data_IF_795855331132
#
_entry.id   IF_795855331132
#
_cell.length_a   1.000
_cell.length_b   1.000
_cell.length_c   1.000
_cell.angle_alpha   90.00
_cell.angle_beta   90.00
_cell.angle_gamma   90.00
#
_symmetry.space_group_name_H-M   'P 1'
#
loop_
_entity.id
_entity.type
_entity.pdbx_description
1 polymer ?
#
# COMPACT_ATOMS: atom_id res chain seq x y z
N UNK A 1 -1.81 11.18 21.09
CA UNK A 1 -2.04 10.32 20.37
C UNK A 1 -3.13 9.40 19.79
N UNK A 2 -3.16 9.70 18.02
CA UNK A 2 -4.84 9.60 17.48
C UNK A 2 -4.21 7.64 16.59
N UNK A 3 -5.31 7.33 16.37
CA UNK A 3 -5.56 6.30 16.22
C UNK A 3 -4.71 5.64 15.26
N UNK A 4 -3.99 6.61 13.76
CA UNK A 4 -2.73 5.84 13.16
C UNK A 4 -1.09 5.45 14.11
N UNK A 5 -1.67 6.41 15.12
CA UNK A 5 -0.10 6.63 15.59
C UNK A 5 0.10 5.25 16.73
N UNK A 6 -1.86 4.80 17.00
CA UNK A 6 -1.33 3.86 17.66
C UNK A 6 -1.71 2.44 17.18
N UNK A 7 -1.62 2.11 15.85
CA UNK A 7 -1.61 1.62 14.53
C UNK A 7 0.26 1.21 14.39
N UNK A 8 0.58 2.29 14.38
CA UNK A 8 2.13 2.14 14.25
C UNK A 8 3.13 1.80 15.06
N UNK A 9 2.73 2.24 16.23
CA UNK A 9 3.15 1.53 17.52
C UNK A 9 2.54 0.01 18.45
N UNK A 10 1.63 -0.64 17.93
CA UNK A 10 1.38 -2.00 17.83
C UNK A 10 0.16 -2.09 19.17
N UNK A 11 -0.27 -0.99 19.59
CA UNK A 11 -1.13 -0.01 20.57
C UNK A 11 -2.91 -0.61 20.45
N UNK A 12 -2.99 -2.00 19.93
CA UNK A 12 -4.45 -2.21 19.80
C UNK A 12 -5.19 -1.71 20.55
N UNK A 13 -4.81 -2.44 21.91
CA UNK A 13 -5.95 -1.56 23.23
C UNK A 13 -6.56 -0.35 22.91
N UNK A 14 -5.20 0.91 22.66
CA UNK A 14 -5.17 1.86 23.01
C UNK A 14 -6.38 2.46 21.38
N UNK A 15 -5.73 1.45 20.21
CA UNK A 15 -6.73 2.11 19.01
C UNK A 15 -8.83 1.97 19.35
N UNK A 16 -8.62 0.73 20.02
CA UNK A 16 -9.88 0.08 19.99
C UNK A 16 -10.78 1.32 20.77
N UNK A 17 -10.18 1.50 22.23
CA UNK A 17 -10.51 2.86 23.13
C UNK A 17 -10.95 3.94 22.56
N UNK A 18 -9.30 4.34 21.51
CA UNK A 18 -9.91 5.87 21.08
C UNK A 18 -11.36 5.63 19.87
N UNK A 19 -11.33 4.47 19.38
CA UNK A 19 -12.34 4.39 18.44
C UNK A 19 -13.52 4.45 18.89
N UNK A 20 -13.49 4.21 19.93
CA UNK A 20 -15.02 4.30 20.84
C UNK A 20 -15.19 6.09 20.99
N UNK A 21 -14.08 6.65 21.41
CA UNK A 21 -13.56 8.16 22.08
C UNK A 21 -14.36 8.90 20.71
N UNK A 22 -13.53 9.06 19.17
CA UNK A 22 -14.22 9.15 18.39
C UNK A 22 -15.70 8.96 17.97
N UNK A 23 -16.37 8.10 18.07
CA UNK A 23 -18.00 7.81 18.19
C UNK A 23 -18.72 8.25 18.97
N UNK A 24 -18.09 8.56 20.15
CA UNK A 24 -18.62 9.43 21.68
C UNK A 24 -18.40 11.08 21.38
N UNK A 25 -17.62 11.39 20.73
CA UNK A 25 -17.16 12.97 20.31
C UNK A 25 -17.66 12.98 18.92
N UNK A 26 -18.90 12.70 18.32
CA UNK A 26 -19.34 13.27 16.98
C UNK A 26 -17.72 13.26 16.21
N UNK A 27 -16.62 12.87 16.39
CA UNK A 27 -15.84 12.04 15.86
C UNK A 27 -15.90 11.47 14.79
N UNK A 28 -16.88 10.82 13.86
CA UNK A 28 -16.96 9.92 13.27
C UNK A 28 -15.66 10.49 11.74
N UNK A 29 -16.20 11.13 10.75
CA UNK A 29 -15.54 11.92 9.59
C UNK A 29 -14.35 11.58 10.48
N UNK A 30 -13.47 12.03 11.32
CA UNK A 30 -11.90 11.77 11.64
C UNK A 30 -11.55 10.61 11.97
N UNK A 31 -12.45 9.62 12.19
CA UNK A 31 -12.46 7.97 12.48
C UNK A 31 -12.29 7.83 11.35
N UNK A 32 -13.12 7.56 10.18
CA UNK A 32 -13.03 7.40 8.66
C UNK A 32 -11.81 7.78 8.06
N UNK A 33 -11.10 9.04 8.46
CA UNK A 33 -9.84 9.37 7.65
C UNK A 33 -8.72 8.87 8.44
N UNK A 34 -8.85 8.30 9.87
CA UNK A 34 -7.79 7.79 10.28
C UNK A 34 -7.92 6.31 9.75
N UNK A 35 -9.43 5.54 9.32
CA UNK A 35 -8.85 4.04 9.00
C UNK A 35 -8.28 4.33 7.56
N UNK A 36 -8.69 4.99 6.28
CA UNK A 36 -8.80 5.61 4.99
C UNK A 36 -6.75 5.12 5.32
N UNK A 37 -6.12 6.31 6.08
CA UNK A 37 -5.00 6.38 6.75
C UNK A 37 -3.94 5.33 6.76
N UNK A 38 -5.01 4.52 7.78
CA UNK A 38 -4.27 3.35 8.37
C UNK A 38 -4.32 2.48 7.24
N UNK A 39 -5.49 1.97 6.16
CA UNK A 39 -5.12 1.02 4.74
C UNK A 39 -4.31 1.18 4.39
N UNK A 40 -4.47 2.83 3.76
CA UNK A 40 -3.22 3.32 3.08
C UNK A 40 -1.44 3.49 3.01
N UNK A 41 -1.50 3.46 4.68
CA UNK A 41 0.04 3.19 5.32
C UNK A 41 -0.02 1.38 4.81
N UNK A 42 -0.49 0.60 5.46
CA UNK A 42 -0.63 -0.76 4.97
C UNK A 42 -0.41 -0.82 3.37
N UNK A 43 -0.88 -0.60 2.81
CA UNK A 43 -0.80 -0.47 0.77
C UNK A 43 0.09 -0.13 0.83
N UNK A 44 1.18 0.64 1.47
CA UNK A 44 2.25 1.05 0.69
C UNK A 44 3.74 -0.16 1.17
N UNK A 45 3.49 -1.34 1.84
CA UNK A 45 4.05 -2.93 2.43
C UNK A 45 3.58 -3.84 1.77
N UNK A 46 2.67 -3.83 0.82
CA UNK A 46 1.90 -4.71 0.56
C UNK A 46 2.92 -6.00 -0.33
N UNK A 47 3.07 -6.86 0.35
CA UNK A 47 3.94 -7.95 -1.38
C UNK A 47 3.26 -8.91 -1.33
N UNK A 48 3.35 -9.54 -2.71
CA UNK A 48 2.84 -10.71 -3.25
C UNK A 48 3.39 -12.15 -2.05
N UNK A 49 4.00 -12.14 -1.87
CA UNK A 49 4.82 -12.67 -0.69
C UNK A 49 4.24 -13.29 0.63
N UNK A 50 3.16 -11.73 0.81
CA UNK A 50 1.91 -11.67 2.11
C UNK A 50 0.91 -12.34 1.47
N UNK A 51 0.02 -12.83 2.29
CA UNK A 51 -1.49 -13.33 1.96
C UNK A 51 -2.05 -11.80 2.56
N UNK A 52 -1.92 -10.94 2.75
CA UNK A 52 -2.12 -9.37 2.78
C UNK A 52 -2.79 -8.74 2.19
N UNK A 53 -2.74 -9.22 0.38
CA UNK A 53 -3.19 -8.27 -0.87
C UNK A 53 -4.72 -8.48 -0.76
N UNK A 54 -4.88 -10.12 -1.09
CA UNK A 54 -6.07 -10.07 -1.00
C UNK A 54 -7.13 -9.44 0.55
N UNK A 55 -6.37 -9.71 1.49
CA UNK A 55 -7.03 -9.38 3.01
C UNK A 55 -7.57 -8.16 2.83
N UNK A 56 -6.15 -7.25 1.99
CA UNK A 56 -6.13 -5.59 2.08
C UNK A 56 -7.50 -5.16 1.20
N UNK A 57 -7.56 -5.92 -0.47
CA UNK A 57 -8.58 -5.60 -0.95
C UNK A 57 -10.04 -5.61 -0.06
N UNK A 58 -10.45 -6.78 0.74
CA UNK A 58 -11.43 -6.92 1.00
C UNK A 58 -11.71 -6.00 2.42
N UNK A 59 -10.81 -5.87 3.10
CA UNK A 59 -11.08 -4.87 4.00
C UNK A 59 -11.44 -3.54 3.63
N UNK A 60 -11.02 -2.75 2.27
CA UNK A 60 -11.31 -2.18 1.64
C UNK A 60 -12.56 -1.67 1.29
N UNK A 61 -13.22 -2.54 0.89
CA UNK A 61 -14.18 -2.85 0.22
C UNK A 61 -15.51 -3.30 1.91
N UNK A 62 -14.98 -3.65 2.83
CA UNK A 62 -15.63 -3.28 4.00
C UNK A 62 -15.80 -2.18 4.86
N UNK A 63 -14.99 -0.74 4.05
CA UNK A 63 -14.25 0.17 4.85
C UNK A 63 -15.27 1.65 4.11
N UNK A 64 -15.11 1.10 2.82
CA UNK A 64 -15.88 1.68 1.99
C UNK A 64 -17.58 1.95 1.82
N UNK A 65 -18.44 0.60 2.19
CA UNK A 65 -19.52 0.19 2.89
C UNK A 65 -19.69 0.74 4.31
N UNK A 66 -18.88 1.10 4.82
CA UNK A 66 -19.39 1.49 6.09
C UNK A 66 -19.06 2.81 6.21
N UNK A 67 -18.13 3.65 5.46
CA UNK A 67 -18.12 5.43 5.30
C UNK A 67 -19.57 6.07 4.57
N UNK A 68 -19.84 5.04 3.66
CA UNK A 68 -21.37 5.20 2.84
C UNK A 68 -22.61 4.80 3.60
N UNK A 69 -22.39 4.18 4.74
CA UNK A 69 -23.35 3.91 5.40
C UNK A 69 -24.00 4.97 6.10
N UNK A 70 -25.47 5.40 6.36
CA UNK A 70 -26.08 6.76 7.02
C UNK A 70 -25.77 6.27 8.26
N UNK A 71 -25.03 5.16 8.88
CA UNK A 71 -25.23 4.97 10.24
C UNK A 71 -24.18 3.86 10.74
N UNK A 72 -23.39 4.19 11.79
CA UNK A 72 -22.05 3.57 11.93
C UNK A 72 -22.37 2.73 13.25
N UNK A 73 -22.62 1.34 13.21
CA UNK A 73 -22.44 0.85 14.74
C UNK A 73 -21.51 0.68 15.42
N UNK A 74 -20.82 0.46 16.86
CA UNK A 74 -19.70 0.67 17.87
C UNK A 74 -19.26 -0.66 16.91
N UNK A 75 -19.65 -1.79 16.84
CA UNK A 75 -19.39 -2.87 16.92
C UNK A 75 -19.05 -3.39 15.89
N UNK A 76 -19.52 -2.19 14.58
CA UNK A 76 -18.71 -2.81 13.18
C UNK A 76 -17.42 -2.02 13.12
N UNK A 77 -17.72 -0.38 13.69
CA UNK A 77 -16.36 0.40 13.91
C UNK A 77 -15.19 -0.73 14.73
N UNK A 78 -15.45 -1.01 16.06
CA UNK A 78 -14.25 -1.65 16.51
C UNK A 78 -14.01 -3.01 16.16
N UNK A 79 -14.54 -3.03 15.06
CA UNK A 79 -14.38 -4.44 14.00
C UNK A 79 -13.57 -4.14 13.12
N UNK A 80 -13.55 -2.70 12.49
CA UNK A 80 -13.24 -2.55 11.48
C UNK A 80 -11.60 -2.14 11.91
N UNK A 81 -11.78 -1.53 12.76
CA UNK A 81 -10.00 -1.55 13.83
C UNK A 81 -9.47 -2.12 13.98
N UNK A 82 -9.62 -3.42 14.88
CA UNK A 82 -9.46 -4.62 14.83
C UNK A 82 -8.61 -5.33 13.34
N UNK A 83 -9.31 -5.35 12.28
CA UNK A 83 -9.20 -5.97 11.46
C UNK A 83 -7.76 -5.12 10.96
N UNK A 84 -7.88 -4.22 10.63
CA UNK A 84 -6.63 -2.78 9.65
C UNK A 84 -5.27 -3.31 11.14
N UNK A 85 -5.62 -3.64 12.33
CA UNK A 85 -4.38 -3.70 13.19
C UNK A 85 -3.60 -5.15 12.56
N UNK A 86 -4.55 -6.42 12.28
CA UNK A 86 -4.51 -7.44 11.95
C UNK A 86 -3.81 -7.70 10.74
N UNK A 87 -4.26 -6.55 9.60
CA UNK A 87 -3.81 -6.30 8.35
C UNK A 87 -2.59 -5.65 8.33
N UNK A 88 -2.07 -4.87 9.73
CA UNK A 88 -0.90 -4.06 9.56
C UNK A 88 0.19 -5.08 10.38
N UNK A 89 -0.19 -5.92 10.99
CA UNK A 89 0.51 -7.14 11.47
C UNK A 89 1.10 -8.39 10.47
N UNK A 90 0.24 -8.58 9.53
CA UNK A 90 0.61 -9.23 8.30
C UNK A 90 1.74 -8.48 7.48
N UNK A 91 1.86 -7.45 7.53
CA UNK A 91 2.52 -6.75 5.96
C UNK A 91 4.39 -6.41 7.33
N UNK A 92 5.24 -6.76 6.24
CA UNK A 92 6.49 -6.64 6.79
C UNK A 92 6.46 -5.81 7.02
N UNK A 93 6.70 -5.65 8.25
CA UNK A 93 7.31 -3.82 9.51
C UNK A 93 8.71 -3.68 9.19
N UNK A 94 9.03 -4.70 8.58
CA UNK A 94 11.07 -4.53 8.02
C UNK A 94 11.32 -3.75 6.45
N UNK A 95 10.31 -4.19 5.57
CA UNK A 95 10.87 -3.27 4.57
C UNK A 95 10.75 -1.86 4.25
N UNK A 96 12.18 -1.70 4.03
CA UNK A 96 13.06 -0.55 3.58
C UNK A 96 12.19 0.04 2.68
N UNK A 97 11.30 1.14 1.66
CA UNK A 97 11.18 1.91 1.02
C UNK A 97 12.47 1.89 0.09
N UNK A 98 12.31 1.27 -1.13
CA UNK A 98 13.32 0.76 -2.08
C UNK A 98 13.88 2.26 -2.59
N UNK A 99 14.87 2.38 -3.10
CA UNK A 99 15.79 3.78 -3.58
C UNK A 99 14.92 3.70 -5.15
N UNK A 100 14.88 4.92 -5.28
CA UNK A 100 14.00 5.41 -6.81
C UNK A 100 15.27 4.68 -7.95
N UNK A 101 16.11 4.19 -7.72
CA UNK A 101 17.52 3.56 -8.28
C UNK A 101 17.01 2.21 -8.75
N UNK A 102 16.42 1.26 -7.53
CA UNK A 102 16.45 0.18 -7.37
C UNK A 102 14.95 -0.18 -8.29
N UNK A 103 14.01 0.67 -7.81
CA UNK A 103 12.81 0.73 -8.55
C UNK A 103 12.72 1.05 -10.03
N UNK A 104 13.46 1.53 -10.35
CA UNK A 104 14.09 2.16 -12.01
C UNK A 104 14.67 0.50 -12.35
N UNK A 105 15.15 0.23 -11.68
CA UNK A 105 16.11 -1.18 -12.42
C UNK A 105 15.29 -2.10 -12.67
N UNK A 106 14.23 -2.24 -11.55
CA UNK A 106 13.16 -2.81 -11.67
C UNK A 106 12.53 -3.03 -13.29
N UNK A 107 11.95 -2.19 -13.31
CA UNK A 107 10.75 -1.65 -14.28
C UNK A 107 10.99 -0.96 -15.46
N UNK A 108 12.23 -0.49 -15.90
CA UNK A 108 12.74 0.12 -16.74
C UNK A 108 12.72 -0.77 -18.27
N UNK A 109 12.85 -2.01 -18.18
CA UNK A 109 12.95 -2.72 -19.10
C UNK A 109 11.51 -2.98 -20.07
N UNK A 110 10.09 -2.74 -19.15
CA UNK A 110 8.83 -2.75 -19.49
C UNK A 110 8.34 -1.69 -20.10
N UNK A 111 9.23 -0.63 -20.34
CA UNK A 111 9.21 1.06 -21.26
C UNK A 111 9.80 0.91 -22.15
N UNK A 112 10.36 0.31 -22.95
CA UNK A 112 11.20 0.39 -24.26
C UNK A 112 10.65 1.45 -25.01
N UNK A 113 12.11 2.53 -25.62
CA UNK A 113 11.43 3.43 -26.56
C UNK A 113 10.52 3.40 -27.56
N UNK A 114 10.62 2.77 -27.94
CA UNK A 114 9.32 2.49 -29.59
C UNK A 114 8.62 1.79 -29.15
N UNK A 115 7.72 1.47 -27.77
CA UNK A 115 6.46 0.75 -26.98
C UNK A 115 5.47 2.09 -27.40
N UNK A 116 5.02 1.11 -28.00
CA UNK A 116 3.50 1.84 -28.81
C UNK A 116 2.06 1.24 -28.15
N UNK A 117 1.14 1.75 -27.79
CA UNK A 117 -0.24 0.79 -27.98
C UNK A 117 -0.75 0.36 -29.07
N UNK A 118 -1.39 -0.51 -29.12
CA UNK A 118 -2.40 -0.88 -30.13
C UNK A 118 -3.26 0.15 -30.31
N UNK A 119 -4.02 0.02 -31.35
CA UNK A 119 -5.31 0.93 -32.03
C UNK A 119 -6.45 0.50 -30.64
N UNK A 120 -6.77 -0.51 -30.28
CA UNK A 120 -7.81 -0.78 -29.11
C UNK A 120 -7.01 -0.18 -28.22
N UNK A 121 -5.81 0.17 -27.97
CA UNK A 121 -5.16 0.26 -26.82
C UNK A 121 -5.33 1.97 -26.37
N UNK A 122 -4.92 2.70 -27.77
CA UNK A 122 -5.37 4.26 -28.17
C UNK A 122 -6.82 4.80 -28.02
N UNK A 123 -7.39 3.84 -28.36
CA UNK A 123 -9.41 4.17 -28.00
C UNK A 123 -9.91 4.25 -26.63
N UNK A 124 -8.84 3.13 -25.59
CA UNK A 124 -9.30 2.82 -24.52
C UNK A 124 -8.71 3.59 -23.34
N UNK A 125 -7.67 4.27 -23.64
CA UNK A 125 -7.19 5.38 -22.96
C UNK A 125 -7.14 6.68 -23.55
N UNK A 126 -8.37 6.72 -24.74
CA UNK A 126 -8.51 8.49 -25.35
C UNK A 126 -8.20 9.13 -24.28
N UNK A 127 -8.69 9.02 -22.85
CA UNK A 127 -9.37 10.38 -22.09
C UNK A 127 -8.11 10.56 -21.36
N UNK A 128 -7.07 10.22 -21.51
CA UNK A 128 -5.55 10.23 -20.67
C UNK A 128 -4.49 10.36 -21.44
N UNK A 129 -4.59 10.39 -22.80
CA UNK A 129 -3.57 10.08 -23.37
C UNK A 129 -3.90 11.68 -24.06
N UNK A 130 -2.61 12.65 -24.31
CA UNK A 130 -2.95 13.74 -25.06
C UNK A 130 -3.26 13.16 -26.56
N UNK A 131 -3.35 14.59 -27.43
CA UNK A 131 -3.50 14.56 -28.91
C UNK A 131 -2.21 14.48 -29.59
N UNK A 132 -2.45 13.74 -30.64
CA UNK A 132 -1.12 12.74 -31.35
C UNK A 132 0.14 14.18 -31.66
N UNK A 133 -0.66 15.41 -32.08
CA UNK A 133 0.46 16.67 -32.15
C UNK A 133 1.30 17.43 -30.99
N UNK A 134 0.59 16.55 -29.83
CA UNK A 134 1.23 17.02 -28.29
C UNK A 134 3.03 16.08 -28.32
N UNK A 135 3.67 17.74 -28.26
CA UNK A 135 5.43 16.61 -28.30
C UNK A 135 5.36 15.52 -26.85
N UNK A 136 4.80 15.35 -26.06
CA UNK A 136 4.46 14.31 -25.02
C UNK A 136 3.78 12.93 -25.11
N UNK A 137 3.24 13.20 -26.13
CA UNK A 137 1.96 11.81 -26.80
C UNK A 137 3.15 10.92 -26.95
N UNK A 138 3.89 10.55 -27.42
CA UNK A 138 5.26 9.32 -27.14
C UNK A 138 5.35 8.99 -25.89
N UNK A 139 5.77 9.50 -25.19
CA UNK A 139 6.26 9.30 -23.75
C UNK A 139 4.66 8.66 -22.87
N UNK A 140 3.61 9.13 -23.30
CA UNK A 140 2.44 8.73 -22.71
C UNK A 140 1.97 7.51 -23.17
N UNK A 141 2.52 7.35 -24.48
CA UNK A 141 2.37 5.86 -25.10
C UNK A 141 3.22 4.91 -24.87
N UNK A 142 3.96 4.96 -24.45
CA UNK A 142 5.86 4.36 -23.66
C UNK A 142 4.90 4.20 -22.44
N UNK A 143 4.15 4.69 -21.95
CA UNK A 143 3.86 4.32 -20.27
C UNK A 143 2.76 3.71 -20.46
N UNK A 144 2.02 4.03 -21.15
CA UNK A 144 -0.05 3.31 -21.06
C UNK A 144 1.16 1.98 -21.52
N UNK A 145 1.58 1.63 -22.94
CA UNK A 145 2.40 0.34 -23.75
C UNK A 145 2.81 -0.62 -22.06
N UNK A 146 3.70 0.33 -21.69
CA UNK A 146 4.28 -0.60 -20.46
C UNK A 146 3.81 -1.02 -19.32
N UNK A 147 3.13 -0.40 -18.82
CA UNK A 147 2.12 -0.57 -17.51
C UNK A 147 0.60 -1.72 -18.37
N UNK A 148 -0.11 -1.83 -19.48
CA UNK A 148 -0.46 -2.70 -20.30
C UNK A 148 -0.08 -3.74 -20.34
N UNK A 149 1.40 -3.83 -20.71
CA UNK A 149 1.89 -5.08 -20.91
C UNK A 149 2.56 -5.87 -19.49
N UNK A 150 2.92 -5.02 -18.55
CA UNK A 150 2.28 -5.55 -16.87
C UNK A 150 1.66 -6.30 -16.98
N UNK A 151 0.19 -5.98 -17.25
CA UNK A 151 -0.90 -6.19 -16.99
C UNK A 151 -1.14 -7.63 -17.51
N UNK A 152 -0.69 -7.83 -18.50
CA UNK A 152 -1.12 -9.09 -19.52
C UNK A 152 -0.02 -10.32 -18.78
N UNK A 153 0.91 -9.88 -17.70
CA UNK A 153 1.43 -11.06 -17.08
C UNK A 153 0.82 -11.61 -16.38
N UNK A 154 0.00 -10.45 -15.80
CA UNK A 154 -0.67 -10.57 -14.12
C UNK A 154 0.33 -10.48 -12.91
N UNK A 155 1.11 -9.58 -13.43
CA UNK A 155 2.08 -10.19 -12.16
C UNK A 155 1.70 -8.12 -11.27
N UNK A 156 1.23 -8.43 -10.40
CA UNK A 156 0.56 -7.41 -9.49
C UNK A 156 1.87 -6.63 -8.79
N UNK A 157 3.31 -7.39 -8.19
CA UNK A 157 4.33 -6.87 -7.82
C UNK A 157 4.69 -5.88 -8.65
N UNK A 158 5.26 -6.90 -9.88
CA UNK A 158 5.66 -5.34 -10.83
C UNK A 158 5.20 -4.01 -11.18
N UNK A 159 3.97 -4.05 -10.99
CA UNK A 159 2.97 -3.31 -11.54
C UNK A 159 3.01 -2.30 -10.59
N UNK A 160 3.01 -2.85 -9.09
CA UNK A 160 3.11 -2.29 -7.87
C UNK A 160 4.02 -1.16 -8.31
N UNK A 161 5.40 -2.10 -7.98
CA UNK A 161 6.73 -0.99 -8.89
C UNK A 161 6.40 -0.03 -9.26
N UNK A 162 6.00 -0.66 -10.49
CA UNK A 162 6.10 0.55 -11.76
C UNK A 162 5.33 1.82 -11.51
N UNK A 163 4.18 1.62 -10.47
CA UNK A 163 3.65 2.74 -10.04
C UNK A 163 4.18 3.66 -8.89
N UNK A 164 4.48 3.04 -7.77
CA UNK A 164 5.64 3.53 -7.15
C UNK A 164 6.66 4.38 -7.56
N UNK A 165 7.31 3.77 -8.75
CA UNK A 165 8.89 4.14 -9.49
C UNK A 165 8.08 6.01 -10.37
N UNK A 166 7.01 5.53 -10.90
CA UNK A 166 6.40 6.95 -11.64
C UNK A 166 5.79 7.45 -11.43
N UNK A 167 5.85 7.66 -9.66
CA UNK A 167 4.98 8.62 -8.77
C UNK A 167 5.97 9.38 -7.85
N UNK A 168 7.22 8.55 -7.67
CA UNK A 168 8.34 9.21 -7.04
C UNK A 168 9.31 9.81 -8.36
N UNK A 169 9.56 9.33 -9.63
CA UNK A 169 10.05 9.78 -10.29
C UNK A 169 9.85 11.41 -10.72
N UNK A 170 8.69 11.95 -10.37
CA UNK A 170 8.01 13.17 -10.58
C UNK A 170 7.93 13.56 -11.84
N UNK A 171 8.03 12.70 -12.88
CA UNK A 171 7.09 12.73 -14.14
C UNK A 171 5.95 13.72 -14.11
N UNK A 172 6.23 14.77 -15.14
CA UNK A 172 5.13 15.97 -15.12
C UNK A 172 4.06 14.99 -16.51
N UNK A 173 3.17 14.39 -15.88
CA UNK A 173 2.18 14.33 -16.51
C UNK A 173 0.83 15.07 -16.30
N UNK A 174 0.47 16.22 -17.26
CA UNK A 174 -0.47 16.62 -17.70
C UNK A 174 -1.84 15.79 -18.25
N UNK A 175 -3.13 15.58 -17.47
CA UNK A 175 -4.22 14.99 -18.01
C UNK A 175 -5.08 16.30 -19.02
N UNK A 176 -5.02 15.57 -20.55
CA UNK A 176 -5.67 15.98 -21.70
C UNK A 176 -7.35 16.30 -21.39
N UNK A 177 -7.86 15.85 -20.95
CA UNK A 177 -9.17 16.04 -20.57
C UNK A 177 -9.63 15.84 -19.44
N UNK A 178 -10.78 16.23 -18.49
CA UNK A 178 -11.54 15.98 -17.33
C UNK A 178 -11.76 14.61 -16.94
N UNK A 179 -10.78 13.68 -15.99
CA UNK A 179 -10.90 12.75 -15.52
C UNK A 179 -11.62 13.10 -13.84
N UNK A 180 -12.32 12.49 -13.06
CA UNK A 180 -13.23 12.51 -12.07
C UNK A 180 -12.18 12.83 -11.02
N UNK A 181 -10.92 13.72 -10.89
CA UNK A 181 -9.82 14.43 -9.91
C UNK A 181 -10.76 15.15 -9.44
N UNK A 182 -11.17 15.59 -7.44
CA UNK A 182 -11.60 16.80 -6.96
C UNK A 182 -11.44 18.26 -7.43
N UNK A 183 -10.83 18.78 -8.53
CA UNK A 183 -10.60 19.76 -9.46
C UNK A 183 -9.85 19.43 -10.41
N UNK A 184 -10.27 19.90 -11.59
CA UNK A 184 -9.53 20.75 -13.29
C UNK A 184 -8.41 21.43 -13.35
N UNK A 185 -7.75 21.97 -11.83
CA UNK A 185 -6.84 22.97 -12.01
C UNK A 185 -5.46 21.91 -11.76
N UNK A 186 -5.62 21.18 -10.68
CA UNK A 186 -4.79 19.88 -9.99
C UNK A 186 -4.66 18.79 -11.09
N UNK A 187 -5.74 18.02 -11.52
CA UNK A 187 -5.00 17.32 -12.98
C UNK A 187 -4.47 18.13 -14.06
N UNK A 188 -3.91 19.04 -14.25
CA UNK A 188 -3.30 19.95 -14.95
C UNK A 188 -2.02 20.00 -14.58
N UNK A 189 -1.99 19.96 -13.69
CA UNK A 189 0.05 20.75 -12.60
C UNK A 189 1.10 19.54 -13.56
N UNK A 190 0.63 18.44 -13.86
CA UNK A 190 1.72 17.35 -14.26
C UNK A 190 1.84 16.23 -13.25
N UNK A 191 0.69 16.27 -12.18
CA UNK A 191 0.91 15.07 -11.48
C UNK A 191 0.81 14.17 -11.71
N UNK A 192 1.51 13.00 -11.35
CA UNK A 192 1.42 11.72 -12.07
C UNK A 192 0.65 10.89 -11.61
N UNK A 193 0.00 11.02 -10.15
CA UNK A 193 -1.00 10.32 -9.30
C UNK A 193 -2.60 10.31 -10.72
N UNK A 194 -2.57 11.46 -10.75
CA UNK A 194 -3.92 11.44 -11.27
C UNK A 194 -4.16 10.68 -12.81
N UNK A 195 -3.44 10.63 -13.68
CA UNK A 195 -2.93 9.73 -14.60
C UNK A 195 -2.98 8.14 -14.34
N UNK A 196 -1.81 7.88 -13.31
CA UNK A 196 -2.09 6.64 -13.09
C UNK A 196 -3.47 5.89 -12.17
N UNK A 197 -4.38 6.73 -11.69
CA UNK A 197 -5.62 6.43 -11.52
C UNK A 197 -6.59 6.15 -12.74
N UNK A 198 -6.10 7.12 -13.41
CA UNK A 198 -6.74 7.12 -14.90
C UNK A 198 -6.54 5.85 -15.24
N UNK A 199 -5.38 5.60 -16.15
CA UNK A 199 -4.97 4.17 -15.97
C UNK A 199 -5.53 3.43 -15.70
N UNK A 200 -5.80 2.68 -14.68
CA UNK A 200 -6.16 1.96 -13.70
C UNK A 200 -7.88 1.36 -13.49
N UNK A 201 -8.52 2.96 -13.83
CA UNK A 201 -9.88 2.98 -13.99
C UNK A 201 -10.42 2.34 -15.43
N UNK A 202 -9.69 3.46 -16.49
CA UNK A 202 -10.03 2.54 -17.52
C UNK A 202 -9.76 0.83 -18.10
N UNK A 203 -8.45 0.79 -17.44
CA UNK A 203 -8.39 -0.58 -17.55
C UNK A 203 -9.09 -1.49 -17.37
N UNK A 204 -9.56 -1.30 -15.72
CA UNK A 204 -10.30 -2.24 -14.78
C UNK A 204 -11.57 -1.41 -14.76
N UNK A 205 -12.97 -2.07 -15.36
CA UNK A 205 -14.12 -1.96 -15.15
C UNK A 205 -14.33 -2.23 -13.47
N UNK A 206 -13.65 -3.02 -12.77
CA UNK A 206 -13.77 -3.42 -11.54
C UNK A 206 -14.23 -2.65 -10.19
N UNK A 207 -14.94 -2.80 -9.41
CA UNK A 207 -15.65 -1.96 -8.21
C UNK A 207 -14.77 -1.68 -7.25
N UNK A 208 -13.51 -2.89 -7.63
CA UNK A 208 -12.42 -2.69 -6.01
C UNK A 208 -11.65 -1.65 -6.57
N UNK A 209 -11.19 -1.44 -7.77
CA UNK A 209 -10.44 -0.46 -8.39
C UNK A 209 -11.13 1.13 -7.76
N UNK A 210 -12.33 1.37 -8.38
CA UNK A 210 -13.12 2.16 -7.87
C UNK A 210 -13.40 2.73 -6.50
N UNK A 211 -14.13 1.66 -5.47
CA UNK A 211 -13.52 1.24 -3.98
C UNK A 211 -12.20 2.23 -3.50
N UNK A 212 -10.94 1.96 -3.90
CA UNK A 212 -9.61 2.13 -3.72
C UNK A 212 -9.99 3.70 -3.96
N UNK A 213 -9.98 3.87 -5.16
CA UNK A 213 -9.88 5.19 -5.37
C UNK A 213 -10.60 6.46 -4.76
N UNK A 214 -12.22 5.85 -4.38
CA UNK A 214 -13.42 6.79 -3.87
C UNK A 214 -12.66 6.94 -2.16
N UNK A 215 -11.95 5.68 -1.43
CA UNK A 215 -11.40 5.75 -0.11
C UNK A 215 -10.19 6.95 -0.47
N UNK A 216 -9.40 6.86 -1.89
CA UNK A 216 -8.45 7.73 -1.78
C UNK A 216 -8.94 9.41 -2.01
N UNK A 217 -10.39 9.41 -2.48
CA UNK A 217 -11.18 10.82 -2.66
C UNK A 217 -11.71 11.44 -1.39
N UNK A 218 -12.36 10.40 -0.13
CA UNK A 218 -12.60 10.70 0.62
C UNK A 218 -12.43 11.70 1.48
N UNK A 219 -13.20 12.54 1.33
CA UNK A 219 -13.18 14.02 2.08
C UNK A 219 -12.14 14.67 1.51
N UNK A 220 -11.47 14.40 1.05
CA UNK A 220 -9.93 14.73 0.30
C UNK A 220 -9.55 16.26 0.30
N UNK A 221 -8.66 16.72 0.96
CA UNK A 221 -8.71 18.62 0.66
C UNK A 221 -7.79 18.47 -0.20
N UNK A 222 -6.70 17.60 -1.14
CA UNK A 222 -5.64 17.88 -1.85
C UNK A 222 -4.33 19.07 -1.54
N UNK A 223 -3.89 18.73 -0.58
CA UNK A 223 -2.97 18.59 0.02
C UNK A 223 -1.39 17.68 -0.65
N UNK A 224 -0.27 18.12 -0.99
CA UNK A 224 0.83 17.42 -0.97
C UNK A 224 1.08 16.21 0.26
N UNK A 225 0.48 16.50 1.71
CA UNK A 225 0.31 15.88 2.60
C UNK A 225 -0.21 14.44 2.32
N UNK A 226 -1.61 15.20 2.16
CA UNK A 226 -2.60 14.03 2.24
C UNK A 226 -2.72 13.41 0.95
N UNK A 227 -2.13 13.45 0.20
CA UNK A 227 -1.98 12.93 -1.24
C UNK A 227 -0.86 11.64 -1.08
N UNK A 228 0.54 12.13 -0.12
CA UNK A 228 1.56 11.19 0.81
C UNK A 228 1.05 10.47 1.29
N UNK A 229 0.17 10.53 2.30
CA UNK A 229 -0.99 9.60 3.21
C UNK A 229 -1.59 8.62 2.61
N UNK A 230 -2.32 8.70 1.80
CA UNK A 230 -2.68 8.51 0.76
C UNK A 230 -2.81 7.56 -0.24
N UNK A 231 -1.50 7.78 -0.59
CA UNK A 231 -0.89 7.11 -2.40
C UNK A 231 -0.60 5.75 -1.80
N UNK A 232 -0.87 4.65 -1.04
CA UNK A 232 -0.57 3.41 -1.02
C UNK A 232 -1.93 2.86 -1.47
N UNK A 233 -2.94 3.23 -1.51
CA UNK A 233 -3.97 2.91 -1.82
C UNK A 233 -3.61 3.15 -3.43
N UNK A 234 -2.78 3.86 -3.91
CA UNK A 234 -3.08 4.01 -5.63
C UNK A 234 -1.75 2.39 -5.74
N UNK A 235 -1.01 2.44 -5.30
CA UNK A 235 0.37 1.78 -5.47
C UNK A 235 -0.13 0.16 -5.04
N UNK A 236 -0.84 -0.25 -4.06
CA UNK A 236 -1.37 -1.36 -4.00
C UNK A 236 -2.41 -1.70 -4.36
N UNK A 237 -3.60 -1.16 -5.21
CA UNK A 237 -4.53 -1.03 -6.89
C UNK A 237 -4.68 -2.30 -7.44
N UNK A 238 -3.30 -2.41 -7.72
CA UNK A 238 -3.08 -3.74 -8.56
C UNK A 238 -2.98 -5.22 -8.02
N UNK A 239 -3.48 -5.18 -6.91
CA UNK A 239 -3.76 -6.43 -6.36
C UNK A 239 -5.21 -6.70 -6.02
N UNK A 240 -5.75 -5.80 -6.51
CA UNK A 240 -7.14 -5.71 -6.72
C UNK A 240 -7.54 -6.76 -7.73
N UNK A 241 -6.51 -7.02 -9.31
CA UNK A 241 -6.59 -7.85 -10.54
C UNK A 241 -6.56 -9.44 -10.11
N UNK A 242 -6.09 -9.41 -8.75
CA UNK A 242 -6.20 -10.83 -8.15
C UNK A 242 -7.44 -11.61 -7.89
N UNK A 243 -8.11 -12.74 -8.68
CA UNK A 243 -9.58 -12.31 -8.94
C UNK A 243 -10.16 -13.84 -7.97
N UNK A 244 -8.98 -14.95 -7.16
CA UNK A 244 -9.56 -15.64 -6.31
C UNK A 244 -8.93 -15.87 -5.20
N UNK A 245 -8.83 -15.49 -4.43
CA UNK A 245 -7.56 -16.38 -2.80
C UNK A 245 -8.88 -15.85 -2.19
N UNK A 246 -9.23 -17.39 -1.39
CA UNK A 246 -10.42 -17.76 -0.43
C UNK A 246 -10.03 -17.70 0.92
N UNK A 247 -8.66 -17.31 1.04
CA UNK A 247 -8.46 -17.17 3.13
C UNK A 247 -8.30 -15.97 3.12
N UNK A 248 -9.12 -15.03 3.63
CA UNK A 248 -8.89 -13.90 4.30
C UNK A 248 -7.89 -13.72 5.37
N UNK A 249 -9.01 -14.50 6.48
CA UNK A 249 -8.36 -14.79 8.02
C UNK A 249 -8.35 -16.13 8.45
N UNK A 250 -6.78 -16.26 8.90
CA UNK A 250 -7.13 -17.31 9.60
C UNK A 250 -7.73 -17.98 10.65
N UNK A 251 -7.48 -18.96 11.47
CA UNK A 251 -8.70 -19.21 12.93
C UNK A 251 -8.15 -18.11 13.68
N UNK A 252 -7.57 -17.94 14.29
CA UNK A 252 -6.57 -17.00 15.13
C UNK A 252 -6.72 -15.69 14.98
N UNK A 253 -7.01 -15.65 14.06
CA UNK A 253 -7.60 -13.62 13.23
C UNK A 253 -8.62 -14.07 13.37
N UNK A 254 -9.71 -14.71 13.03
CA UNK A 254 -10.70 -14.84 13.28
C UNK A 254 -11.23 -14.97 14.77
N UNK A 255 -10.41 -15.55 15.83
CA UNK A 255 -11.24 -15.37 16.95
C UNK A 255 -10.79 -14.24 17.59
N UNK A 256 -9.70 -13.07 16.90
CA UNK A 256 -9.40 -11.76 17.78
C UNK A 256 -10.22 -11.14 17.23
N UNK A 257 -11.12 -11.23 15.81
CA UNK A 257 -12.04 -10.36 15.88
C UNK A 257 -13.47 -10.81 16.10
N UNK A 258 -13.84 -12.48 16.64
CA UNK A 258 -15.16 -12.85 17.52
C UNK A 258 -14.73 -12.10 18.46
N UNK A 259 -13.72 -12.35 19.50
CA UNK A 259 -13.81 -11.37 20.89
C UNK A 259 -13.95 -10.37 20.59
N UNK A 260 -13.54 -9.32 19.96
CA UNK A 260 -13.70 -7.54 19.63
C UNK A 260 -14.88 -7.81 19.56
N UNK A 261 -16.22 -8.21 18.62
CA UNK A 261 -17.61 -8.58 18.60
C UNK A 261 -18.26 -8.64 19.78
N UNK A 262 -17.65 -9.72 20.75
CA UNK A 262 -18.05 -10.42 21.97
C UNK A 262 -18.07 -9.20 23.22
N UNK A 263 -17.00 -8.45 23.29
CA UNK A 263 -16.47 -7.17 24.07
C UNK A 263 -16.81 -5.81 23.65
N UNK A 264 -17.51 -5.28 22.45
CA UNK A 264 -17.47 -4.27 21.87
C UNK A 264 -18.69 -2.97 22.73
N UNK A 265 -19.76 -3.92 22.70
CA UNK A 265 -20.83 -3.07 24.02
C UNK A 265 -20.28 -2.93 25.43
N UNK A 266 -19.92 -3.67 26.21
CA UNK A 266 -18.89 -3.25 27.05
C UNK A 266 -18.03 -2.62 27.32
N UNK A 267 -16.94 -2.29 26.13
CA UNK A 267 -15.93 -1.03 26.19
C UNK A 267 -16.14 -0.12 25.50
N UNK A 268 -18.02 -0.27 25.14
CA UNK A 268 -18.60 1.29 24.73
C UNK A 268 -19.28 1.54 26.28
N UNK A 269 -19.77 0.99 26.84
CA UNK A 269 -20.52 1.64 28.10
C UNK A 269 -19.40 2.07 29.11
N UNK A 270 -18.12 1.42 29.25
CA UNK A 270 -17.09 2.40 30.27
C UNK A 270 -16.85 3.16 29.26
N UNK A 271 -16.13 3.27 28.52
CA UNK A 271 -15.84 4.77 28.29
C UNK A 271 -17.14 6.20 27.96
N UNK A 272 -18.39 5.45 27.97
CA UNK A 272 -18.94 6.16 28.29
C UNK A 272 -19.44 6.86 29.82
N UNK A 273 -19.27 5.65 30.76
CA UNK A 273 -19.76 5.65 32.16
C UNK A 273 -18.51 6.47 32.56
N UNK A 274 -17.16 6.69 32.50
CA UNK A 274 -15.68 7.44 32.44
C UNK A 274 -16.02 8.81 32.49
N UNK A 275 -17.21 9.35 31.45
CA UNK A 275 -17.58 10.99 31.26
C UNK A 275 -18.40 11.68 32.57
N UNK A 276 -19.36 10.73 32.64
CA UNK A 276 -20.58 10.77 33.96
C UNK A 276 -19.82 11.34 35.40
N UNK A 277 -18.56 10.43 35.32
CA UNK A 277 -17.94 10.27 36.78
C UNK A 277 -16.69 11.21 37.26
N UNK A 278 -16.35 12.69 35.81
CA UNK A 278 -16.27 13.62 36.24
C UNK A 278 -16.05 15.27 36.23
N UNK A 279 -16.90 15.69 37.32
CA UNK A 279 -16.60 17.22 36.66
C UNK A 279 -15.49 18.31 36.47
N UNK A 280 -15.80 19.47 35.07
CA UNK A 280 -14.50 19.96 34.52
C UNK A 280 -13.87 20.41 35.66
N UNK A 281 -12.37 19.60 35.64
CA UNK A 281 -11.06 20.68 35.75
C UNK A 281 -10.27 19.51 35.87
N UNK A 282 -9.06 19.88 35.17
CA UNK A 282 -7.85 19.19 35.03
C UNK A 282 -7.43 17.89 33.98
N UNK A 283 -7.36 18.51 32.54
CA UNK A 283 -7.08 17.24 31.74
C UNK A 283 -5.24 17.19 32.39
N UNK A 284 -5.15 16.04 33.01
CA UNK A 284 -3.28 15.05 33.00
C UNK A 284 -3.47 14.04 33.77
N UNK A 285 -2.83 12.92 32.33
CA UNK A 285 -2.95 11.49 32.18
C UNK A 285 -3.29 11.05 32.92
N UNK A 286 -4.87 10.34 32.80
CA UNK A 286 -5.48 9.27 33.79
C UNK A 286 -5.59 7.72 32.22
N UNK A 287 -5.07 6.96 32.79
CA UNK A 287 -5.17 5.30 32.47
C UNK A 287 -6.19 5.10 33.60
N UNK A 288 -7.42 4.26 33.28
CA UNK A 288 -7.79 3.98 34.52
C UNK A 288 -6.85 2.75 35.32
N UNK A 289 -7.30 3.34 36.59
CA UNK A 289 -6.24 2.04 37.39
C UNK A 289 -7.69 0.90 37.44
N UNK A 290 -8.76 0.45 36.97
CA UNK A 290 -9.05 -0.71 37.13
C UNK A 290 -9.40 -0.86 35.66
N UNK A 291 -7.81 -1.55 35.23
CA UNK A 291 -7.66 -2.35 34.29
C UNK A 291 -8.57 -3.95 34.25
N UNK A 292 -9.69 -3.44 33.46
CA UNK A 292 -9.60 -5.38 32.99
C UNK A 292 -8.20 -5.40 32.63
N UNK A 293 -8.13 -6.77 33.07
CA UNK A 293 -6.38 -7.61 32.38
C UNK A 293 -7.10 -8.04 31.15
N UNK A 294 -7.27 -7.06 29.73
CA UNK A 294 -7.03 -6.97 28.80
C UNK A 294 -5.30 -7.84 28.83
N UNK A 295 -5.25 -8.82 28.78
CA UNK A 295 -4.89 -10.05 27.89
C UNK A 295 -4.44 -9.55 26.50
N UNK A 296 -3.04 -9.39 26.47
CA UNK A 296 -2.92 -8.90 25.23
C UNK A 296 -3.52 -9.49 24.30
N UNK A 297 -4.98 -8.74 23.32
CA UNK A 297 -5.78 -8.87 22.48
C UNK A 297 -5.14 -9.98 21.43
N UNK A 298 -3.63 -9.30 20.83
CA UNK A 298 -2.59 -9.17 20.10
C UNK A 298 -1.26 -9.84 20.28
N UNK A 299 -1.02 -11.27 20.27
CA UNK A 299 0.79 -11.35 20.14
C UNK A 299 1.75 -10.58 20.19
N UNK A 300 2.25 -10.57 21.52
CA UNK A 300 2.96 -9.47 21.53
C UNK A 300 4.82 -9.63 20.42
N UNK A 301 4.88 -11.25 20.42
CA UNK A 301 6.02 -11.39 19.70
C UNK A 301 5.82 -12.37 19.21
N UNK A 302 5.96 -12.33 17.80
CA UNK A 302 6.65 -13.15 16.75
C UNK A 302 7.75 -14.00 16.61
N UNK A 303 8.19 -14.88 17.48
CA UNK A 303 9.05 -15.59 17.30
C UNK A 303 9.57 -16.43 15.69
N UNK A 304 10.47 -15.66 15.64
CA UNK A 304 11.48 -15.67 14.22
C UNK A 304 12.22 -16.43 14.06
N UNK A 305 12.12 -18.08 15.30
CA UNK A 305 12.62 -18.86 15.12
C UNK A 305 12.22 -20.01 14.15
N UNK A 306 10.85 -19.95 13.39
CA UNK A 306 10.19 -21.07 12.52
C UNK A 306 10.84 -21.41 10.89
N UNK A 307 12.17 -20.13 10.96
CA UNK A 307 12.65 -20.61 9.54
C UNK A 307 14.16 -21.45 9.49
N UNK A 308 14.12 -22.25 10.78
CA UNK A 308 15.24 -23.24 11.00
C UNK A 308 14.31 -24.85 9.48
N UNK A 309 15.14 -24.26 8.15
CA UNK A 309 14.55 -25.91 7.72
C UNK A 309 15.70 -27.11 8.44
N UNK A 310 14.61 -27.77 8.43
CA UNK A 310 15.28 -29.32 9.43
C UNK A 310 16.15 -30.13 7.73
N UNK A 311 16.41 -29.86 6.95
CA UNK A 311 17.11 -30.41 5.81
C UNK A 311 18.55 -29.71 5.74
N UNK A 312 19.14 -29.18 6.43
CA UNK A 312 20.46 -28.39 6.65
C UNK A 312 21.18 -29.48 7.54
N UNK A 313 20.76 -29.88 8.91
CA UNK A 313 21.37 -30.39 9.93
C UNK A 313 21.66 -32.07 9.64
N UNK A 314 21.14 -32.71 8.65
CA UNK A 314 21.51 -34.07 7.68
C UNK A 314 22.37 -34.40 6.93
N UNK A 315 23.77 -33.19 6.22
CA UNK A 315 24.69 -33.42 5.43
C UNK A 315 26.01 -33.22 5.82
N UNK A 316 25.65 -32.84 7.69
CA UNK A 316 27.30 -32.46 8.10
C UNK A 316 27.83 -33.90 9.21
N UNK A 317 27.68 -34.87 8.60
CA UNK A 317 28.21 -36.08 9.17
C UNK A 317 27.84 -37.04 8.08
N UNK A 318 29.31 -37.56 7.45
CA UNK A 318 30.23 -38.73 6.66
C UNK A 318 31.03 -38.01 5.54
N UNK A 319 32.22 -39.26 6.00
CA UNK A 319 33.31 -39.27 4.76
C UNK A 319 34.45 -38.13 4.27
N UNK A 320 35.66 -37.09 4.57
CA UNK A 320 36.37 -38.34 4.83
C UNK A 320 36.70 -39.23 3.50
N UNK A 321 37.80 -38.66 2.58
CA UNK A 321 38.96 -39.50 1.87
C UNK A 321 38.97 -38.71 0.33
N UNK A 322 40.08 -38.75 -0.08
CA UNK A 322 40.80 -38.93 -0.71
C UNK A 322 40.74 -37.88 -1.93
N UNK A 323 41.31 -37.22 -3.15
CA UNK A 323 42.82 -37.29 -3.41
C UNK A 323 42.92 -37.28 -4.57
N UNK A 324 44.09 -35.94 -5.02
CA UNK A 324 44.99 -36.57 -6.63
C UNK A 324 44.50 -34.80 -6.77
N UNK A 325 45.95 -34.39 -7.70
CA UNK A 325 46.41 -32.98 -8.19
C UNK A 325 46.29 -33.03 -9.91
N UNK A 326 46.35 -31.80 -10.38
CA UNK A 326 46.84 -31.54 -11.10
C UNK A 326 47.01 -30.12 -11.86
N UNK A 327 48.20 -30.02 -12.60
CA UNK A 327 48.69 -28.54 -13.04
C UNK A 327 48.66 -27.89 -14.34
N UNK A 328 48.71 -26.64 -14.17
CA UNK A 328 48.74 -25.74 -15.07
C UNK A 328 47.39 -24.95 -15.76
N UNK A 329 47.53 -23.38 -16.04
CA UNK A 329 48.54 -22.78 -16.86
C UNK A 329 48.23 -22.02 -17.88
N UNK A 330 48.29 -20.93 -18.07
CA UNK A 330 48.17 -19.80 -18.96
C UNK A 330 47.29 -18.16 -18.94
N UNK A 331 48.50 -17.61 -19.75
CA UNK A 331 48.32 -16.44 -19.25
C UNK A 331 47.50 -15.43 -20.70
N UNK A 332 47.21 -14.18 -20.40
CA UNK A 332 46.66 -13.66 -21.27
C UNK A 332 45.96 -12.05 -20.70
N UNK A 333 47.13 -11.01 -21.75
CA UNK A 333 47.14 -9.54 -21.33
C UNK A 333 45.83 -9.16 -21.64
N UNK A 334 45.72 -8.00 -21.24
CA UNK A 334 45.37 -6.95 -22.08
C UNK A 334 45.38 -5.67 -21.84
N UNK A 335 45.73 -4.90 -22.14
CA UNK A 335 46.39 -3.18 -22.33
C UNK A 335 45.17 -2.24 -22.58
N UNK A 336 45.01 -1.24 -21.86
CA UNK A 336 44.26 -0.11 -22.20
C UNK A 336 43.26 0.09 -22.96
N UNK A 337 42.31 1.64 -22.70
CA UNK A 337 42.05 2.53 -22.95
C UNK A 337 41.42 3.78 -22.15
N UNK A 338 42.32 5.04 -22.03
CA UNK A 338 41.29 6.21 -21.29
C UNK A 338 40.70 6.72 -21.99
N UNK A 339 39.39 7.07 -21.88
CA UNK A 339 38.78 7.76 -22.54
C UNK A 339 38.37 9.27 -22.06
N UNK A 340 38.73 10.58 -22.64
CA UNK A 340 38.92 11.57 -22.53
C UNK A 340 37.17 11.94 -22.27
N UNK A 341 37.09 13.03 -21.69
CA UNK A 341 36.08 13.95 -21.23
C UNK A 341 36.04 14.99 -21.99
N UNK A 342 34.20 14.89 -22.66
CA UNK A 342 34.28 15.70 -23.19
C UNK A 342 32.55 16.62 -22.61
N UNK A 343 32.45 17.48 -22.02
CA UNK A 343 31.65 18.24 -22.03
C UNK A 343 30.99 18.99 -22.87
N UNK A 344 29.41 18.24 -23.06
CA UNK A 344 28.54 19.25 -23.69
C UNK A 344 27.19 19.10 -23.96
N UNK A 345 25.95 20.18 -23.04
CA UNK A 345 24.89 20.09 -22.35
C UNK A 345 24.17 19.90 -23.55
N UNK A 346 23.44 18.25 -23.54
CA UNK A 346 21.89 18.25 -23.83
C UNK A 346 21.22 17.91 -22.84
N UNK A 347 19.88 18.80 -22.52
CA UNK A 347 19.11 18.16 -21.19
C UNK A 347 18.38 16.95 -21.66
N UNK A 348 18.91 16.18 -21.94
CA UNK A 348 18.28 14.71 -21.63
C UNK A 348 17.52 14.28 -20.85
N UNK A 349 16.47 13.97 -20.97
CA UNK A 349 15.26 13.13 -19.72
C UNK A 349 15.64 12.11 -19.71
N UNK A 350 16.37 11.43 -19.33
CA UNK A 350 16.90 10.03 -19.05
C UNK A 350 15.66 9.59 -17.77
N UNK A 351 14.65 8.48 -18.84
CA UNK A 351 13.95 7.51 -17.67
C UNK A 351 15.03 6.56 -17.29
#
# INVERSE_FOLDING_TARGET
>A
MDLFESMLKNDSTFGLYKTCDYIKNDGIEKLEIEWINMTAHIGKFIDIKNNAGDTWVHVNAELDKLIVADRLSVVDALVMTAKLYLLFQKVNRVYKEETIKNLRDNVIENFPEDAMLSYAGLQKFSRIIPSIEDETYPFYNRILAGLTHMLSKNDATLLRTALEYLTRKKNKMQMPNIWPAPNIKESNKGDPVWFLWGFLLLHFEDQKIATNFNLFLWKFKNTPAEKNQRIGLLWAAPFCIRTNVAILWNKEELRIIEKVKGVAKSLWEEVNAESESQPVGIMQSFYPRTSMHMEPLFPTEIDNSRDRNPQNEMMMRNGVGMGGGGMSGGVGNTTKVLKINTKEGSGGFNL
#
